data_IF_375697445211
#
_entry.id   IF_375697445211
#
_cell.length_a   1.000
_cell.length_b   1.000
_cell.length_c   1.000
_cell.angle_alpha   90.00
_cell.angle_beta   90.00
_cell.angle_gamma   90.00
#
_symmetry.space_group_name_H-M   'P 1'
#
loop_
_entity.id
_entity.type
_entity.pdbx_description
1 polymer ?
#
# COMPACT_ATOMS: atom_id res chain seq x y z
N UNK A 1 29.94 -12.00 -6.01
CA UNK A 1 29.02 -11.53 -6.76
C UNK A 1 28.31 -10.38 -5.15
N UNK A 2 28.34 -9.49 -4.82
CA UNK A 2 27.85 -8.57 -4.00
C UNK A 2 26.53 -8.93 -3.61
N UNK A 3 26.26 -9.29 -2.83
CA UNK A 3 24.95 -9.77 -2.07
C UNK A 3 23.95 -8.37 -2.19
N UNK A 4 22.80 -8.92 -2.81
CA UNK A 4 21.83 -7.36 -2.35
C UNK A 4 21.61 -7.21 -1.31
N UNK A 5 21.93 -5.84 -0.45
CA UNK A 5 21.69 -5.37 1.25
C UNK A 5 20.19 -5.66 1.32
N UNK A 6 19.61 -5.16 0.44
CA UNK A 6 18.01 -5.34 0.62
C UNK A 6 17.13 -6.63 0.99
N UNK A 7 17.90 -7.58 0.09
CA UNK A 7 17.29 -8.73 -0.24
C UNK A 7 17.63 -9.82 0.68
N UNK A 8 18.59 -9.92 1.14
CA UNK A 8 19.27 -10.31 2.28
C UNK A 8 19.08 -10.13 3.35
N UNK A 9 19.11 -8.82 3.89
CA UNK A 9 19.11 -8.81 5.11
C UNK A 9 17.69 -9.32 6.11
N UNK A 10 18.41 -9.31 7.43
CA UNK A 10 17.54 -10.56 8.34
C UNK A 10 16.17 -9.36 8.60
N UNK A 11 15.18 -10.05 8.54
CA UNK A 11 13.68 -9.81 9.36
C UNK A 11 13.63 -10.67 10.50
N UNK A 12 12.68 -10.12 11.19
CA UNK A 12 12.02 -10.58 12.58
C UNK A 12 12.36 -11.97 12.82
N UNK A 13 12.44 -13.21 12.91
CA UNK A 13 12.29 -14.74 13.42
C UNK A 13 11.44 -14.71 14.29
N UNK A 14 10.86 -16.36 13.93
CA UNK A 14 9.76 -16.58 14.70
C UNK A 14 10.05 -16.28 16.36
N UNK A 15 11.27 -16.98 16.41
CA UNK A 15 11.84 -17.08 17.59
C UNK A 15 11.91 -15.77 18.96
N UNK A 16 12.43 -14.61 17.67
CA UNK A 16 12.70 -13.19 18.13
C UNK A 16 10.73 -12.54 18.32
N UNK A 17 9.94 -12.97 17.65
CA UNK A 17 8.69 -12.36 17.42
C UNK A 17 8.11 -12.96 19.05
N UNK A 18 8.39 -14.65 18.91
CA UNK A 18 7.84 -14.55 20.65
C UNK A 18 8.43 -14.25 21.55
N UNK A 19 9.41 -13.99 21.47
CA UNK A 19 10.28 -13.42 22.71
C UNK A 19 9.62 -12.10 23.10
N UNK A 20 9.39 -11.21 22.07
CA UNK A 20 8.78 -9.94 22.13
C UNK A 20 7.26 -10.23 22.30
N UNK A 21 6.47 -11.12 21.96
CA UNK A 21 5.61 -10.69 21.24
C UNK A 21 4.23 -12.03 21.73
N UNK A 22 5.30 -12.81 22.45
CA UNK A 22 4.72 -14.19 22.66
C UNK A 22 3.29 -13.95 23.47
N UNK A 23 2.63 -13.49 24.04
CA UNK A 23 2.19 -13.27 25.15
C UNK A 23 0.97 -12.14 24.65
N UNK A 24 -0.31 -12.65 24.97
CA UNK A 24 -1.31 -11.31 25.20
C UNK A 24 -0.80 -9.91 25.44
N UNK A 25 -0.30 -10.39 26.74
CA UNK A 25 0.60 -9.33 28.11
C UNK A 25 1.37 -8.28 27.10
N UNK A 26 2.37 -9.22 26.90
CA UNK A 26 3.48 -8.00 25.97
C UNK A 26 2.89 -7.34 24.73
N UNK A 27 1.88 -8.07 23.73
CA UNK A 27 0.81 -7.35 22.73
C UNK A 27 0.40 -6.08 23.34
N UNK A 28 -0.63 -6.71 24.10
CA UNK A 28 -1.13 -5.25 24.65
C UNK A 28 -0.41 -4.08 25.08
N UNK A 29 0.56 -4.41 25.78
CA UNK A 29 1.62 -3.59 25.91
C UNK A 29 2.87 -2.92 24.87
N UNK A 30 2.75 -3.47 23.95
CA UNK A 30 3.49 -2.86 23.21
C UNK A 30 2.60 -1.98 22.19
N UNK A 31 0.95 -2.39 21.96
CA UNK A 31 -0.15 -1.33 21.48
C UNK A 31 0.19 -0.16 22.66
N UNK A 32 -0.23 -0.48 23.37
CA UNK A 32 -0.56 0.51 24.82
C UNK A 32 0.71 1.45 24.16
N UNK A 33 2.23 1.21 24.27
CA UNK A 33 3.08 1.82 24.45
C UNK A 33 2.99 2.95 23.19
N UNK A 34 3.14 1.94 21.88
CA UNK A 34 2.38 2.62 20.76
C UNK A 34 2.14 4.18 20.47
N UNK A 35 0.69 3.52 21.35
CA UNK A 35 -0.50 4.63 20.93
C UNK A 35 -0.33 5.86 22.33
N UNK A 36 0.25 5.52 23.54
CA UNK A 36 0.36 6.52 24.55
C UNK A 36 1.71 6.32 25.21
N UNK A 37 2.58 6.73 24.81
CA UNK A 37 4.17 7.15 24.96
C UNK A 37 4.30 7.75 26.60
N UNK A 38 3.69 8.74 26.48
CA UNK A 38 3.41 9.60 27.85
C UNK A 38 2.85 8.90 28.38
N UNK A 39 1.95 7.90 28.86
CA UNK A 39 0.70 7.64 29.44
C UNK A 39 -0.40 7.26 28.94
N UNK A 40 -1.25 7.10 29.29
CA UNK A 40 -2.96 7.38 28.59
C UNK A 40 -3.51 8.48 28.91
N UNK A 41 -3.96 8.83 27.84
CA UNK A 41 -5.00 10.22 27.89
C UNK A 41 -6.01 10.30 27.14
N UNK A 42 -7.44 9.90 27.72
CA UNK A 42 -8.57 10.20 26.94
C UNK A 42 -8.61 10.98 25.73
N UNK A 43 -9.02 10.95 24.56
CA UNK A 43 -8.91 12.06 23.86
C UNK A 43 -10.27 12.78 23.58
N UNK A 44 -11.19 12.40 24.75
CA UNK A 44 -12.62 13.38 24.39
C UNK A 44 -12.56 14.05 26.21
N UNK A 45 -12.13 13.74 27.30
CA UNK A 45 -11.84 14.24 28.46
C UNK A 45 -10.40 14.56 29.06
N UNK A 46 -9.34 13.60 28.24
CA UNK A 46 -8.47 14.02 29.09
C UNK A 46 -7.63 13.46 30.06
N UNK A 47 -8.80 12.72 30.76
CA UNK A 47 -8.34 11.57 31.78
C UNK A 47 -7.60 10.16 31.46
N UNK A 48 -6.95 10.48 33.03
CA UNK A 48 -5.98 9.52 33.04
C UNK A 48 -6.60 8.17 33.25
N UNK A 49 -7.26 7.97 33.73
CA UNK A 49 -7.69 6.27 34.62
C UNK A 49 -8.40 5.81 33.24
N UNK A 50 -8.26 4.58 32.93
CA UNK A 50 -8.30 3.32 32.47
C UNK A 50 -8.94 2.12 32.70
N UNK A 51 -9.75 1.21 32.06
CA UNK A 51 -9.55 0.17 32.18
C UNK A 51 -9.08 -0.50 30.92
N UNK A 52 -7.87 -1.57 30.80
CA UNK A 52 -7.55 -2.63 30.17
C UNK A 52 -8.62 -3.95 29.82
N UNK A 53 -9.18 -3.54 28.57
CA UNK A 53 -9.78 -5.35 28.03
C UNK A 53 -8.82 -5.61 27.22
N UNK A 54 -8.16 -6.80 27.77
CA UNK A 54 -7.61 -7.38 26.61
C UNK A 54 -8.40 -8.66 25.55
N UNK A 55 -7.78 -8.14 24.20
CA UNK A 55 -8.18 -8.86 22.66
C UNK A 55 -7.22 -8.58 22.25
N UNK A 56 -6.46 -9.82 21.81
CA UNK A 56 -5.23 -10.77 21.46
C UNK A 56 -4.79 -10.02 20.59
N UNK A 57 -3.32 -9.48 20.11
CA UNK A 57 -2.22 -8.83 19.35
C UNK A 57 -1.52 -9.58 18.47
N UNK A 58 -1.42 -11.40 18.70
CA UNK A 58 -0.80 -12.65 18.24
C UNK A 58 -1.03 -12.27 16.74
N UNK A 59 -1.69 -11.76 15.67
CA UNK A 59 -2.21 -11.59 14.06
C UNK A 59 -1.94 -10.65 13.25
N UNK A 60 -0.06 -9.82 13.86
CA UNK A 60 0.08 -8.75 13.31
C UNK A 60 1.41 -9.58 11.93
N UNK A 61 2.12 -10.47 12.53
CA UNK A 61 3.24 -11.20 12.17
C UNK A 61 3.22 -11.50 10.77
N UNK A 62 2.12 -12.87 10.79
CA UNK A 62 2.01 -12.95 9.18
C UNK A 62 1.16 -12.60 7.96
N UNK A 63 0.95 -11.18 7.94
CA UNK A 63 0.62 -10.17 7.37
C UNK A 63 1.70 -9.52 6.49
N UNK A 64 2.15 -8.92 7.62
CA UNK A 64 3.77 -8.26 7.16
C UNK A 64 4.90 -8.58 6.94
N UNK A 65 5.16 -10.12 7.29
CA UNK A 65 6.61 -10.97 6.72
C UNK A 65 6.43 -11.74 5.61
N UNK A 66 5.17 -11.65 4.63
CA UNK A 66 5.12 -12.14 2.94
C UNK A 66 5.27 -11.51 2.53
N UNK A 67 6.16 -11.59 1.60
CA UNK A 67 6.85 -10.80 0.23
C UNK A 67 5.28 -10.24 -0.22
N UNK A 68 4.36 -11.12 -1.02
CA UNK A 68 2.91 -11.60 -1.77
C UNK A 68 1.84 -10.93 -0.95
N UNK A 69 1.97 -10.53 0.07
CA UNK A 69 0.62 -10.85 1.09
C UNK A 69 0.36 -12.34 1.72
N UNK A 70 -0.51 -12.11 2.58
CA UNK A 70 -1.50 -13.55 2.89
C UNK A 70 -3.22 -13.28 2.35
N UNK A 71 -3.77 -14.47 2.49
CA UNK A 71 -4.89 -14.11 1.88
C UNK A 71 -5.84 -14.54 3.15
N UNK A 72 -7.30 -13.87 2.98
CA UNK A 72 -7.79 -14.32 4.13
C UNK A 72 -8.43 -15.90 4.76
N UNK A 73 -8.36 -16.44 3.76
CA UNK A 73 -8.20 -17.88 3.45
C UNK A 73 -7.26 -18.71 4.89
N UNK A 74 -5.86 -18.12 3.90
CA UNK A 74 -4.91 -18.40 4.65
C UNK A 74 -4.60 -18.29 5.90
N UNK A 75 -5.09 -17.14 6.14
CA UNK A 75 -4.87 -16.54 7.78
C UNK A 75 -5.84 -16.77 8.79
N UNK A 76 -6.96 -17.29 8.07
CA UNK A 76 -8.08 -18.27 8.70
C UNK A 76 -7.37 -19.52 9.38
N UNK A 77 -6.62 -20.12 8.09
CA UNK A 77 -6.01 -21.69 8.48
C UNK A 77 -4.77 -21.12 9.84
N UNK A 78 -4.02 -20.18 9.63
CA UNK A 78 -2.91 -20.38 10.18
C UNK A 78 -3.64 -19.62 11.74
N UNK A 79 -4.45 -18.74 11.54
CA UNK A 79 -4.86 -18.13 13.20
C UNK A 79 -5.89 -19.43 13.80
N UNK A 80 -6.19 -20.17 13.05
CA UNK A 80 -7.36 -21.18 13.48
C UNK A 80 -9.07 -19.98 14.14
N UNK A 81 -8.91 -19.08 13.07
CA UNK A 81 -10.44 -18.51 13.28
C UNK A 81 -10.94 -18.54 12.38
N UNK A 82 -12.50 -18.12 12.57
CA UNK A 82 -13.58 -18.28 11.36
C UNK A 82 -12.94 -17.33 10.38
N UNK A 83 -13.27 -17.37 9.29
CA UNK A 83 -13.05 -16.89 8.23
C UNK A 83 -13.77 -14.85 8.08
N UNK A 84 -14.83 -14.90 8.42
CA UNK A 84 -15.24 -13.07 8.85
C UNK A 84 -14.32 -12.97 10.03
N UNK A 85 -13.63 -13.23 10.85
CA UNK A 85 -12.75 -12.86 11.81
C UNK A 85 -11.16 -12.64 11.00
N UNK A 86 -10.91 -13.65 10.37
CA UNK A 86 -9.74 -13.57 9.12
C UNK A 86 -9.70 -11.94 8.57
N UNK A 87 -11.02 -12.29 7.63
CA UNK A 87 -11.44 -10.87 6.94
C UNK A 87 -11.38 -9.75 7.04
N UNK A 88 -12.00 -9.88 8.29
CA UNK A 88 -11.79 -8.59 8.85
C UNK A 88 -10.61 -7.70 9.43
N UNK A 89 -10.29 -8.57 10.27
CA UNK A 89 -8.54 -8.49 10.67
C UNK A 89 -7.46 -8.17 9.53
N UNK A 90 -8.00 -8.73 8.64
CA UNK A 90 -6.68 -8.51 6.91
C UNK A 90 -7.50 -7.19 7.00
N UNK A 91 -8.41 -7.01 6.22
CA UNK A 91 -9.08 -5.81 6.13
C UNK A 91 -8.70 -4.65 7.08
N UNK A 92 -9.09 -5.05 8.44
CA UNK A 92 -8.55 -3.84 9.17
C UNK A 92 -7.34 -3.35 9.09
N UNK A 93 -5.96 -3.88 9.47
CA UNK A 93 -4.38 -4.57 8.98
C UNK A 93 -4.39 -3.50 7.69
N UNK A 94 -4.85 -3.73 6.50
CA UNK A 94 -4.12 -2.92 5.39
C UNK A 94 -4.90 -1.50 5.13
N UNK A 95 -6.07 -1.64 5.52
CA UNK A 95 -6.18 0.25 6.21
C UNK A 95 -5.44 0.65 7.15
N UNK A 96 -4.99 -0.21 7.80
CA UNK A 96 -4.03 1.21 8.32
C UNK A 96 -3.07 1.39 7.49
N UNK A 97 -2.69 0.09 6.79
CA UNK A 97 -1.62 0.61 5.89
C UNK A 97 -1.84 1.47 4.86
N UNK A 98 -2.92 1.74 4.44
CA UNK A 98 -3.14 2.38 3.37
C UNK A 98 -3.64 3.81 3.78
N UNK A 99 -3.73 3.96 5.45
CA UNK A 99 -4.12 5.19 5.98
C UNK A 99 -2.22 6.23 6.30
N UNK A 100 -1.37 5.42 6.09
CA UNK A 100 -0.08 5.81 5.95
C UNK A 100 0.08 6.07 4.83
N UNK A 101 -0.08 4.91 3.86
CA UNK A 101 0.48 5.52 2.35
C UNK A 101 0.03 7.05 1.72
N UNK A 102 -1.26 6.72 2.50
CA UNK A 102 -2.18 8.19 1.77
C UNK A 102 -1.35 9.50 2.59
N UNK A 103 -0.55 9.40 3.43
CA UNK A 103 0.12 10.72 4.17
C UNK A 103 1.81 10.99 3.61
N UNK A 104 2.62 9.98 2.34
CA UNK A 104 3.19 10.40 1.78
C UNK A 104 3.48 10.82 0.92
N UNK A 105 4.15 11.51 -0.01
CA UNK A 105 4.45 12.12 -1.10
C UNK A 105 5.55 11.65 -1.43
N UNK A 106 5.77 11.57 -2.69
CA UNK A 106 7.36 11.40 -3.52
C UNK A 106 7.77 12.77 -3.86
N UNK A 107 9.28 12.31 -3.86
CA UNK A 107 9.76 13.59 -4.29
C UNK A 107 11.34 12.97 -5.08
N UNK A 108 11.90 14.31 -5.78
CA UNK A 108 13.53 13.21 -6.36
C UNK A 108 13.04 12.98 -8.23
N UNK A 109 13.49 11.85 -8.38
CA UNK A 109 13.08 11.55 -9.77
C UNK A 109 11.47 10.60 -9.74
N UNK A 110 10.97 10.70 -10.62
CA UNK A 110 9.58 9.92 -10.56
C UNK A 110 8.99 9.13 -11.85
N UNK A 111 9.21 7.79 -11.66
CA UNK A 111 8.53 7.24 -12.87
C UNK A 111 7.11 6.97 -12.88
N UNK A 112 6.35 7.64 -13.98
CA UNK A 112 5.14 7.84 -13.59
C UNK A 112 4.34 6.69 -15.06
N UNK A 113 3.36 5.70 -14.64
CA UNK A 113 2.55 4.85 -15.71
C UNK A 113 0.98 5.26 -15.40
N UNK A 114 -0.04 5.03 -16.22
CA UNK A 114 -0.93 4.43 -16.06
C UNK A 114 -1.12 2.80 -15.71
N UNK A 115 -2.24 2.86 -15.14
CA UNK A 115 -2.34 1.15 -14.90
C UNK A 115 -4.07 0.64 -14.91
N UNK A 116 -4.26 -0.53 -14.56
CA UNK A 116 -5.55 -1.13 -14.66
C UNK A 116 -5.91 -1.83 -13.89
N UNK A 117 -6.80 -2.24 -13.09
CA UNK A 117 -7.10 -3.76 -12.31
C UNK A 117 -8.09 -3.50 -12.49
N UNK A 118 -8.65 -5.91 -12.85
CA UNK A 118 -9.54 -5.67 -13.54
C UNK A 118 -9.16 -6.46 -15.21
N UNK A 119 -9.93 -7.52 -14.97
CA UNK A 119 -9.62 -7.89 -16.91
C UNK A 119 -10.81 -7.35 -18.12
N UNK A 120 -10.72 -7.70 -18.72
CA UNK A 120 -11.98 -7.62 -20.10
C UNK A 120 -13.08 -8.81 -19.68
N UNK A 121 -13.97 -8.43 -19.58
CA UNK A 121 -15.47 -9.05 -19.44
C UNK A 121 -15.19 -9.82 -21.30
N UNK A 122 -15.73 -11.08 -21.57
CA UNK A 122 -15.93 -11.88 -22.47
C UNK A 122 -17.38 -10.76 -22.76
N UNK A 123 -17.41 -10.70 -24.45
CA UNK A 123 -18.67 -9.88 -24.91
C UNK A 123 -18.38 -8.33 -24.70
N UNK A 124 -17.56 -8.08 -23.56
CA UNK A 124 -17.68 -6.24 -23.33
C UNK A 124 -16.70 -5.72 -24.33
N UNK A 125 -17.09 -4.35 -23.97
CA UNK A 125 -16.47 -3.69 -24.26
C UNK A 125 -14.41 -3.40 -24.04
N UNK A 126 -14.19 -3.44 -24.93
CA UNK A 126 -12.03 -3.84 -25.61
C UNK A 126 -11.63 -2.40 -24.92
N UNK A 127 -10.52 -2.87 -24.46
CA UNK A 127 -9.47 -1.31 -24.10
C UNK A 127 -9.95 -0.61 -23.00
N UNK A 128 -9.49 0.42 -22.82
CA UNK A 128 -9.04 1.31 -21.40
C UNK A 128 -10.83 1.91 -21.39
N UNK A 129 -11.45 1.91 -22.14
CA UNK A 129 -13.23 1.74 -21.96
C UNK A 129 -13.72 0.61 -21.27
N UNK A 130 -13.23 -0.73 -20.84
CA UNK A 130 -14.11 -1.50 -20.40
C UNK A 130 -14.14 -1.52 -18.87
N UNK A 131 -15.69 -1.58 -19.16
CA UNK A 131 -16.46 -1.36 -17.48
C UNK A 131 -15.96 -1.67 -16.18
N UNK A 132 -15.22 -3.42 -16.49
CA UNK A 132 -14.75 -3.85 -15.86
C UNK A 132 -13.00 -3.33 -15.38
N UNK A 133 -12.36 -2.65 -15.84
CA UNK A 133 -10.92 -2.07 -15.31
C UNK A 133 -11.28 -0.73 -14.10
N UNK A 134 -10.67 -0.94 -13.26
CA UNK A 134 -10.40 0.40 -12.53
C UNK A 134 -9.14 1.00 -12.76
N UNK A 135 -9.17 2.29 -13.18
CA UNK A 135 -7.81 2.93 -13.18
C UNK A 135 -7.12 3.34 -12.22
N UNK A 136 -5.67 3.25 -11.99
CA UNK A 136 -4.88 3.69 -11.03
C UNK A 136 -3.67 4.49 -11.56
N UNK A 137 -3.00 5.48 -10.93
CA UNK A 137 -1.79 5.51 -11.49
C UNK A 137 -0.83 5.12 -10.43
N UNK A 138 0.06 4.53 -10.79
CA UNK A 138 1.45 3.74 -10.66
C UNK A 138 2.98 4.84 -10.66
N UNK A 139 3.36 5.47 -9.50
CA UNK A 139 4.60 6.33 -9.51
C UNK A 139 5.48 5.31 -8.26
N UNK A 140 6.78 5.59 -8.91
CA UNK A 140 7.95 5.25 -7.77
C UNK A 140 9.36 6.23 -8.14
N UNK A 141 9.35 6.47 -6.79
CA UNK A 141 11.17 7.89 -6.79
C UNK A 141 11.82 6.74 -6.65
N UNK A 142 12.67 7.52 -7.45
CA UNK A 142 14.18 6.75 -7.34
C UNK A 142 15.35 7.88 -6.34
N UNK A 143 16.30 7.53 -5.83
CA UNK A 143 17.67 7.99 -5.93
C UNK A 143 18.65 8.40 -7.22
N UNK A 144 19.23 9.03 -6.43
CA UNK A 144 20.54 9.82 -7.73
C UNK A 144 21.02 8.79 -8.01
N UNK A 145 20.94 7.40 -7.48
CA UNK A 145 21.75 5.87 -8.40
C UNK A 145 20.92 5.19 -9.57
N UNK A 146 19.51 5.74 -9.58
CA UNK A 146 18.77 5.45 -10.04
C UNK A 146 17.65 4.13 -9.69
N UNK A 147 17.93 3.85 -8.24
CA UNK A 147 17.62 3.09 -7.43
C UNK A 147 16.37 3.51 -6.60
N UNK A 148 15.14 2.38 -7.20
CA UNK A 148 13.70 2.71 -6.19
C UNK A 148 13.59 2.66 -5.24
N UNK A 149 12.86 3.64 -4.58
CA UNK A 149 12.36 4.58 -3.13
C UNK A 149 11.58 4.25 -2.42
N UNK A 150 10.38 5.08 -3.11
CA UNK A 150 9.34 4.69 -2.75
C UNK A 150 8.25 4.53 -3.86
N UNK A 151 7.00 3.85 -3.17
CA UNK A 151 6.54 3.66 -4.57
C UNK A 151 4.95 3.98 -4.02
N UNK A 152 4.49 4.74 -5.04
CA UNK A 152 2.94 5.29 -4.80
C UNK A 152 1.43 4.45 -5.80
N UNK A 153 0.38 4.09 -5.41
CA UNK A 153 -0.46 3.12 -6.41
C UNK A 153 -1.66 3.79 -5.53
N UNK A 154 -2.52 4.68 -6.72
CA UNK A 154 -3.54 5.57 -6.12
C UNK A 154 -4.76 5.21 -7.04
N UNK A 155 -5.85 4.99 -7.41
CA UNK A 155 -6.84 4.79 -7.56
C UNK A 155 -7.24 6.70 -8.17
N UNK A 156 -7.84 6.20 -9.61
CA UNK A 156 -7.94 7.56 -9.90
C UNK A 156 -9.53 7.21 -10.60
N UNK A 157 -10.30 8.52 -10.72
CA UNK A 157 -11.44 8.23 -11.34
C UNK A 157 -11.45 7.57 -12.75
N UNK A 158 -10.19 8.74 -13.91
CA UNK A 158 -9.86 8.17 -15.06
C UNK A 158 -8.75 9.31 -15.36
N UNK A 159 -8.01 8.56 -16.57
CA UNK A 159 -7.14 9.88 -16.87
C UNK A 159 -7.13 10.83 -17.25
N UNK A 160 -7.82 11.96 -16.88
CA UNK A 160 -8.24 13.36 -17.38
C UNK A 160 -7.35 14.04 -16.84
N UNK A 161 -7.06 15.47 -17.51
CA UNK A 161 -5.71 16.54 -16.40
C UNK A 161 -6.60 16.93 -15.54
N UNK A 162 -7.67 16.73 -15.12
CA UNK A 162 -8.06 17.40 -13.73
C UNK A 162 -8.12 16.00 -12.88
N UNK A 163 -7.72 14.61 -12.83
CA UNK A 163 -7.58 13.48 -11.92
C UNK A 163 -6.63 13.72 -11.86
N UNK A 164 -5.32 13.76 -12.67
CA UNK A 164 -3.99 13.46 -13.08
C UNK A 164 -3.63 15.03 -11.82
N UNK A 165 -4.03 15.97 -12.28
CA UNK A 165 -3.56 17.21 -11.16
C UNK A 165 -4.28 16.89 -9.69
N UNK A 166 -5.04 16.58 -9.57
CA UNK A 166 -5.59 16.53 -7.69
C UNK A 166 -4.86 15.74 -7.54
N UNK A 167 -4.43 14.77 -8.39
CA UNK A 167 -3.56 13.38 -7.80
C UNK A 167 -1.86 13.92 -7.15
N UNK A 168 -1.25 14.46 -8.03
CA UNK A 168 -0.01 15.25 -8.38
C UNK A 168 0.06 15.97 -7.16
N UNK A 169 -0.97 16.67 -6.83
CA UNK A 169 -0.90 18.08 -5.71
C UNK A 169 -1.19 16.91 -4.43
N UNK A 170 -1.65 16.10 -4.56
CA UNK A 170 -1.44 15.24 -3.06
C UNK A 170 -0.56 14.51 -2.65
N UNK A 171 0.14 13.91 -4.07
CA UNK A 171 1.08 12.63 -4.02
C UNK A 171 2.04 13.32 -4.51
N UNK A 172 2.85 14.09 -5.23
CA UNK A 172 4.13 14.71 -5.73
C UNK A 172 4.69 15.77 -4.82
N UNK A 173 5.73 15.98 -4.12
CA UNK A 173 6.27 17.31 -3.54
C UNK A 173 6.69 18.41 -4.99
N UNK A 174 6.42 19.52 -4.55
CA UNK A 174 7.02 20.32 -5.74
C UNK A 174 8.49 20.07 -6.45
N UNK A 175 8.74 20.63 -7.16
CA UNK A 175 9.87 20.60 -8.06
C UNK A 175 10.71 18.85 -8.26
N UNK A 176 9.55 18.31 -8.49
CA UNK A 176 9.65 16.59 -8.58
C UNK A 176 10.07 16.81 -9.42
N UNK A 177 10.96 15.76 -10.42
CA UNK A 177 10.81 15.56 -11.65
C UNK A 177 10.00 14.28 -12.46
N UNK A 178 9.42 14.23 -13.02
CA UNK A 178 8.19 13.32 -13.38
C UNK A 178 8.77 12.62 -14.99
N UNK A 179 8.88 11.35 -15.00
CA UNK A 179 9.24 10.66 -16.50
C UNK A 179 7.95 9.76 -16.44
N UNK A 180 6.74 9.64 -17.75
CA UNK A 180 5.67 9.64 -18.19
C UNK A 180 6.19 9.00 -19.68
N UNK A 181 5.30 7.79 -20.19
CA UNK A 181 4.89 7.52 -21.22
C UNK A 181 4.32 8.61 -22.34
N UNK A 182 3.95 9.31 -21.81
CA UNK A 182 3.64 10.88 -22.48
C UNK A 182 2.48 10.45 -22.84
N UNK A 183 1.51 10.02 -22.05
CA UNK A 183 0.34 10.05 -21.84
C UNK A 183 -0.36 11.60 -21.65
N UNK A 184 -1.08 12.12 -22.63
CA UNK A 184 -1.57 13.64 -22.60
C UNK A 184 -2.01 13.99 -21.12
N UNK A 185 -2.72 13.57 -20.39
CA UNK A 185 -3.54 13.81 -18.76
C UNK A 185 -2.02 14.32 -18.32
N UNK A 186 -0.93 13.42 -18.31
CA UNK A 186 0.30 13.32 -17.37
C UNK A 186 1.35 14.79 -17.66
N UNK A 187 0.70 15.39 -18.36
CA UNK A 187 0.92 17.05 -18.65
C UNK A 187 0.72 17.70 -17.26
N UNK A 188 -0.35 17.65 -16.68
CA UNK A 188 -1.16 18.05 -15.72
C UNK A 188 -0.13 17.94 -13.96
N UNK A 189 0.89 17.22 -14.28
CA UNK A 189 1.46 17.05 -13.17
C UNK A 189 2.37 18.50 -12.90
N UNK A 190 2.16 19.70 -14.14
CA UNK A 190 2.84 20.94 -13.67
C UNK A 190 1.94 21.28 -12.71
N UNK A 191 0.97 21.13 -12.82
CA UNK A 191 0.04 22.26 -11.70
C UNK A 191 0.24 22.14 -10.41
N UNK A 192 1.04 20.90 -9.65
CA UNK A 192 1.86 20.59 -8.63
C UNK A 192 2.57 21.26 -8.24
N UNK A 193 3.64 22.01 -9.21
CA UNK A 193 4.98 22.73 -9.51
C UNK A 193 5.88 21.76 -9.73
N UNK A 194 5.53 20.59 -10.21
CA UNK A 194 6.87 19.07 -11.00
C UNK A 194 7.26 19.87 -12.01
N UNK A 195 8.43 19.06 -12.87
CA UNK A 195 9.10 19.48 -14.09
C UNK A 195 8.47 17.91 -14.79
N UNK A 196 7.71 18.18 -15.53
CA UNK A 196 7.25 16.61 -16.69
C UNK A 196 8.35 16.29 -17.46
N UNK A 197 8.70 14.79 -17.83
CA UNK A 197 9.77 14.50 -18.61
C UNK A 197 9.07 13.44 -19.47
N UNK A 198 8.20 14.12 -20.63
CA UNK A 198 7.42 12.96 -21.50
C UNK A 198 8.47 12.31 -22.33
N UNK A 199 8.21 11.19 -22.27
CA UNK A 199 8.75 10.09 -23.00
C UNK A 199 8.17 8.82 -23.78
N UNK A 200 7.95 9.46 -25.37
CA UNK A 200 6.85 8.85 -25.99
C UNK A 200 7.57 7.22 -26.40
N UNK A 201 6.56 6.35 -25.79
CA UNK A 201 7.15 4.48 -25.84
C UNK A 201 7.17 4.11 -27.24
N UNK A 202 5.87 4.88 -28.25
CA UNK A 202 5.92 4.25 -29.39
C UNK A 202 5.78 2.69 -29.63
N UNK A 203 6.25 1.75 -30.40
CA UNK A 203 6.18 0.84 -30.74
C UNK A 203 7.61 -0.16 -29.91
N UNK A 204 8.02 0.65 -28.97
CA UNK A 204 9.15 -0.06 -28.10
C UNK A 204 8.86 -1.18 -27.25
N UNK A 205 9.59 -1.96 -26.94
CA UNK A 205 9.58 -3.27 -25.83
C UNK A 205 9.93 -2.49 -25.11
N UNK A 206 9.60 -2.93 -23.03
CA UNK A 206 9.41 -2.51 -21.76
C UNK A 206 11.42 -2.70 -22.16
N UNK A 207 11.86 -3.58 -22.36
CA UNK A 207 13.79 -3.97 -22.05
C UNK A 207 13.93 -2.74 -22.55
N UNK A 208 13.86 -2.43 -23.64
CA UNK A 208 14.36 -0.85 -24.48
C UNK A 208 14.09 0.22 -24.01
N UNK A 209 13.56 0.70 -22.89
CA UNK A 209 13.69 1.79 -21.72
C UNK A 209 13.60 1.42 -20.82
N UNK A 210 15.03 1.34 -20.36
CA UNK A 210 15.41 1.47 -19.22
C UNK A 210 14.98 2.73 -18.13
N UNK A 211 14.36 3.88 -18.97
CA UNK A 211 13.72 4.99 -18.11
C UNK A 211 12.57 4.46 -17.01
N UNK A 212 11.84 3.26 -17.60
CA UNK A 212 10.64 3.03 -17.19
C UNK A 212 11.19 1.68 -16.37
N UNK A 213 11.78 0.94 -16.46
CA UNK A 213 12.59 0.01 -15.52
C UNK A 213 11.49 -0.49 -14.29
N UNK A 214 12.03 0.38 -13.37
CA UNK A 214 11.61 0.12 -12.19
C UNK A 214 9.78 0.36 -12.04
N UNK A 215 8.99 1.08 -12.93
CA UNK A 215 7.50 0.78 -12.98
C UNK A 215 7.03 -0.27 -13.63
N UNK A 216 7.79 -0.77 -14.39
CA UNK A 216 7.33 -1.26 -15.01
C UNK A 216 7.45 -2.92 -14.33
N UNK A 217 8.84 -2.96 -13.60
CA UNK A 217 8.89 -4.23 -12.68
C UNK A 217 7.84 -3.97 -11.20
N UNK A 218 7.63 -2.67 -10.71
CA UNK A 218 6.48 -2.62 -9.62
C UNK A 218 4.95 -3.27 -10.31
N UNK A 219 4.91 -2.63 -11.88
CA UNK A 219 3.70 -3.36 -12.19
C UNK A 219 3.64 -5.39 -12.24
N UNK A 220 4.44 -5.68 -12.73
CA UNK A 220 4.79 -6.79 -12.63
C UNK A 220 4.79 -7.51 -11.40
N UNK A 221 5.44 -6.88 -10.42
CA UNK A 221 5.42 -7.66 -9.14
C UNK A 221 3.81 -7.64 -8.62
N UNK A 222 3.11 -6.66 -8.74
CA UNK A 222 2.09 -6.31 -8.75
C UNK A 222 0.93 -7.80 -9.16
N UNK A 223 1.26 -7.60 -10.04
CA UNK A 223 0.65 -8.75 -11.13
C UNK A 223 0.26 -9.67 -10.68
N UNK A 224 1.61 -10.45 -10.39
CA UNK A 224 2.24 -11.66 -9.60
C UNK A 224 1.71 -11.55 -8.17
N UNK A 225 1.73 -11.04 -7.61
CA UNK A 225 0.97 -10.53 -6.24
C UNK A 225 -0.60 -10.77 -6.01
N UNK A 226 -1.06 -10.17 -6.39
CA UNK A 226 -2.63 -9.76 -6.90
C UNK A 226 -2.66 -11.17 -7.60
N UNK A 227 -2.43 -11.94 -8.68
CA UNK A 227 -2.65 -13.66 -9.39
C UNK A 227 -2.45 -14.63 -8.05
N UNK A 228 -1.64 -14.38 -7.46
CA UNK A 228 -1.03 -15.62 -6.50
C UNK A 228 -1.84 -15.34 -5.13
N UNK A 229 -2.35 -14.41 -4.47
CA UNK A 229 -2.72 -14.41 -3.35
C UNK A 229 -4.45 -13.67 -3.23
N UNK A 230 -4.64 -13.17 -3.91
CA UNK A 230 -6.30 -12.72 -4.19
C UNK A 230 -7.05 -12.88 -5.31
N UNK A 231 -7.25 -14.24 -5.66
CA UNK A 231 -8.14 -14.51 -6.87
C UNK A 231 -9.21 -13.59 -7.12
N UNK A 232 -9.82 -13.43 -6.02
CA UNK A 232 -11.41 -12.91 -6.15
C UNK A 232 -11.53 -11.49 -5.58
N UNK A 233 -10.49 -10.86 -5.89
CA UNK A 233 -11.16 -9.32 -5.52
C UNK A 233 -12.26 -8.77 -6.24
N UNK A 234 -13.16 -7.77 -5.48
CA UNK A 234 -13.92 -6.68 -5.85
C UNK A 234 -13.23 -5.91 -5.82
N UNK A 235 -12.43 -5.69 -7.31
CA UNK A 235 -11.61 -4.15 -7.65
C UNK A 235 -12.48 -2.72 -7.21
N UNK A 236 -13.57 -2.62 -7.83
CA UNK A 236 -13.93 -1.23 -7.56
C UNK A 236 -14.53 -0.77 -6.16
N UNK A 237 -14.12 -2.01 -4.85
CA UNK A 237 -14.75 -2.35 -3.65
C UNK A 237 -13.54 -1.51 -3.13
N UNK A 238 -12.49 -2.80 -3.15
CA UNK A 238 -11.06 -2.84 -2.35
C UNK A 238 -10.17 -2.43 -2.70
N UNK A 239 -9.78 -1.95 -4.18
CA UNK A 239 -8.32 -1.96 -4.99
C UNK A 239 -7.87 -1.09 -3.96
N UNK A 240 -8.07 0.39 -4.03
CA UNK A 240 -6.93 1.27 -2.99
C UNK A 240 -6.29 0.68 -1.81
N UNK A 241 -6.98 -0.20 -0.72
CA UNK A 241 -6.72 -0.93 0.07
C UNK A 241 -5.72 -1.92 -0.08
N UNK A 242 -5.86 -2.84 -1.17
CA UNK A 242 -4.63 -3.65 -1.89
C UNK A 242 -3.33 -2.99 -2.32
N UNK A 243 -3.98 -1.52 -3.34
CA UNK A 243 -2.67 -1.75 -3.89
C UNK A 243 -2.04 -0.46 -2.86
N UNK A 244 -2.66 -0.16 -1.53
CA UNK A 244 -1.52 0.71 -0.56
C UNK A 244 -1.08 -0.60 0.37
N UNK A 245 -1.50 -1.31 0.84
CA UNK A 245 -0.82 -2.62 1.25
C UNK A 245 0.39 -3.37 0.80
N UNK A 246 -0.29 -3.57 -0.97
CA UNK A 246 1.16 -3.59 -1.58
C UNK A 246 2.59 -2.70 -1.41
N UNK A 247 2.18 -1.15 -1.76
CA UNK A 247 2.99 -0.22 -1.77
C UNK A 247 3.66 -0.20 -0.20
N UNK A 248 2.92 -0.09 0.55
CA UNK A 248 3.70 -0.36 2.14
C UNK A 248 4.86 -1.36 2.29
N UNK A 249 3.95 -2.56 1.62
CA UNK A 249 5.30 -3.38 2.25
C UNK A 249 6.69 -3.26 1.33
N UNK A 250 6.48 -2.71 -0.12
CA UNK A 250 7.74 -2.60 -0.65
C UNK A 250 7.90 -0.98 -0.18
N UNK A 251 7.40 -0.06 0.28
CA UNK A 251 8.29 0.65 1.05
C UNK A 251 8.89 0.89 2.11
N UNK A 252 8.38 -0.24 3.23
CA UNK A 252 9.53 -0.75 4.31
C UNK A 252 10.13 -1.85 4.02
N UNK A 253 10.85 -2.07 2.87
CA UNK A 253 11.24 -3.47 2.84
C UNK A 253 13.12 -2.92 2.47
N UNK A 254 13.20 -1.73 3.48
CA UNK A 254 14.55 -1.00 4.01
C UNK A 254 14.99 -1.59 5.19
N UNK A 255 13.68 -1.83 6.31
CA UNK A 255 14.00 -2.19 7.54
C UNK A 255 13.04 -3.72 7.95
N UNK A 256 13.25 -4.94 7.46
CA UNK A 256 12.35 -6.01 7.35
C UNK A 256 12.79 -6.23 8.71
N UNK A 257 13.50 -5.62 9.81
CA UNK A 257 13.57 -6.10 11.00
C UNK A 257 12.64 -5.35 11.69
N UNK A 258 12.63 -4.24 11.80
CA UNK A 258 11.47 -3.28 12.13
C UNK A 258 10.44 -3.34 11.88
N UNK A 259 9.94 -3.81 10.80
CA UNK A 259 8.62 -3.52 9.84
C UNK A 259 7.43 -4.21 11.33
N UNK A 260 7.30 -5.34 11.70
CA UNK A 260 6.61 -5.57 12.84
C UNK A 260 6.46 -4.32 14.04
N UNK A 261 7.41 -3.52 14.32
CA UNK A 261 7.15 -2.34 15.21
C UNK A 261 6.22 -1.40 14.53
N UNK A 262 6.91 -1.08 13.33
CA UNK A 262 5.90 -0.40 12.64
C UNK A 262 4.84 -0.58 12.58
N UNK A 263 4.46 -1.55 11.67
CA UNK A 263 3.15 -1.91 11.11
C UNK A 263 2.15 -1.99 12.95
N UNK A 264 2.68 -2.01 14.30
CA UNK A 264 1.95 -2.21 15.38
C UNK A 264 1.58 -0.30 15.95
N UNK A 265 2.83 0.27 15.76
CA UNK A 265 2.71 1.77 15.78
C UNK A 265 1.80 2.33 15.00
N UNK A 266 1.77 1.86 13.51
CA UNK A 266 0.34 2.43 12.54
C UNK A 266 -0.58 1.68 13.01
N UNK A 267 -1.37 0.74 13.10
CA UNK A 267 -2.51 0.18 13.62
C UNK A 267 -3.23 0.58 14.93
N UNK A 268 -2.02 0.84 15.79
CA UNK A 268 -2.28 1.66 16.90
C UNK A 268 -2.21 3.31 16.95
N UNK A 269 -2.45 3.59 15.91
CA UNK A 269 -2.37 5.03 15.20
C UNK A 269 -3.59 5.44 14.70
N UNK A 270 -4.05 4.33 14.16
CA UNK A 270 -5.40 4.43 12.82
C UNK A 270 -6.58 4.31 13.96
N UNK A 271 -7.59 5.13 13.11
CA UNK A 271 -8.63 5.32 13.98
C UNK A 271 -9.46 3.88 13.69
N UNK A 272 -10.22 3.25 14.92
CA UNK A 272 -10.65 2.38 14.50
C UNK A 272 -12.04 1.99 13.38
N UNK A 273 -11.76 1.31 12.65
CA UNK A 273 -12.96 1.09 11.27
C UNK A 273 -14.00 0.37 12.04
N UNK A 274 -15.13 0.75 11.98
CA UNK A 274 -16.50 -0.86 11.89
C UNK A 274 -16.37 -1.26 10.98
N UNK A 275 -16.79 -2.67 10.81
CA UNK A 275 -16.77 -3.40 9.77
C UNK A 275 -18.10 -3.16 8.93
N UNK A 276 -19.02 -2.62 9.31
CA UNK A 276 -20.01 -1.97 8.21
C UNK A 276 -19.47 -1.04 7.21
N UNK A 277 -18.83 -0.01 7.68
CA UNK A 277 -17.80 0.69 7.07
C UNK A 277 -16.73 0.42 5.94
N UNK A 278 -15.99 -0.74 6.24
CA UNK A 278 -15.40 -1.40 5.47
C UNK A 278 -15.99 -2.31 4.31
N UNK A 279 -17.27 -2.74 4.63
CA UNK A 279 -18.51 -3.58 3.80
C UNK A 279 -19.04 -2.08 3.14
N UNK A 280 -19.42 -1.37 3.34
CA UNK A 280 -20.01 -0.47 2.28
C UNK A 280 -19.46 0.77 1.52
N UNK A 281 -18.24 -0.07 1.36
CA UNK A 281 -16.96 1.09 0.22
C UNK A 281 -17.29 0.89 -0.75
N UNK A 282 -18.89 1.15 -1.37
CA UNK A 282 -18.79 1.21 -2.63
C UNK A 282 -19.37 2.76 -3.07
N UNK A 283 -19.45 4.01 -2.25
CA UNK A 283 -19.65 4.99 -2.76
C UNK A 283 -18.54 5.50 -2.61
N UNK A 284 -17.60 5.95 -2.00
CA UNK A 284 -15.85 6.69 -1.41
C UNK A 284 -14.95 7.04 -2.22
N UNK A 285 -14.70 6.17 -3.49
CA UNK A 285 -13.91 6.63 -4.65
C UNK A 285 -14.52 8.06 -4.69
N UNK A 286 -14.24 8.84 -4.12
CA UNK A 286 -14.52 10.63 -4.18
C UNK A 286 -13.11 10.74 -3.40
N UNK A 287 -12.01 11.03 -4.27
CA UNK A 287 -11.20 12.28 -3.99
C UNK A 287 -11.48 13.07 -5.31
#
# INVERSE_FOLDING_TARGET
>A
MSSHQIQFQPGMSIPEFLTHFGTEAQCAEAIRRSRWSDGFRCPCCAGVQHHVVGHGARKLFHISQTKTGISALALKRDLGVSYPTAWLLHHKINTAMAHQEAAHRLDGFVQLDDAYLGGERSGGKVGRGSENKVPFVAAVSLNAAGQPMRLKLDLVQGFTCESISRWAKASLLPATVVTSDGLACFAAVTDAGCVHTPRVVGALKPRHLPEFKWINTMLGNLKTTLAGAFKALKFRKYAQTYLAAFAYRFNQRFDLRGLIATLIVDVAKTRPVKEKVIRDRHAEARF
#
